data_IF_444842602900
#
_entry.id   IF_444842602900
#
_cell.length_a   1.000
_cell.length_b   1.000
_cell.length_c   1.000
_cell.angle_alpha   90.00
_cell.angle_beta   90.00
_cell.angle_gamma   90.00
#
_symmetry.space_group_name_H-M   'P 1'
#
loop_
_entity.id
_entity.type
_entity.pdbx_description
1 polymer ?
#
# COMPACT_ATOMS: atom_id res chain seq x y z
N UNK A 1 37.10 -16.84 7.37
CA UNK A 1 35.66 -17.59 7.27
C UNK A 1 35.16 -16.24 8.29
N UNK A 2 34.42 -15.19 7.96
CA UNK A 2 33.63 -14.03 8.65
C UNK A 2 32.68 -14.62 9.63
N UNK A 3 32.91 -14.25 10.86
CA UNK A 3 32.08 -14.64 11.62
C UNK A 3 30.68 -14.17 11.18
N UNK A 4 29.62 -14.43 10.86
CA UNK A 4 28.24 -14.25 10.59
C UNK A 4 27.91 -14.16 11.64
N UNK A 5 27.69 -12.63 12.58
CA UNK A 5 26.88 -12.28 13.68
C UNK A 5 25.65 -12.78 13.47
N UNK A 6 25.14 -13.93 14.46
CA UNK A 6 24.25 -14.72 14.65
C UNK A 6 22.78 -13.36 15.55
N UNK A 7 22.23 -13.29 14.15
CA UNK A 7 21.20 -12.27 14.33
C UNK A 7 20.24 -13.37 15.28
N UNK A 8 19.79 -12.46 16.65
CA UNK A 8 19.18 -12.90 17.54
C UNK A 8 18.24 -12.29 17.37
N UNK A 9 16.81 -13.10 17.07
CA UNK A 9 15.57 -13.07 16.94
C UNK A 9 14.80 -13.20 15.36
N UNK A 10 13.52 -13.17 14.82
CA UNK A 10 13.04 -13.40 13.75
C UNK A 10 12.97 -12.21 13.52
N UNK A 11 13.50 -12.59 11.80
CA UNK A 11 13.66 -11.58 10.84
C UNK A 11 14.81 -11.09 9.66
N UNK A 12 15.00 -10.65 8.92
CA UNK A 12 15.97 -10.44 7.82
C UNK A 12 16.51 -9.22 7.16
N UNK A 13 16.42 -8.44 8.95
CA UNK A 13 16.81 -6.88 8.65
C UNK A 13 18.36 -6.74 8.75
N UNK A 14 18.67 -6.18 7.18
CA UNK A 14 20.11 -5.82 6.73
C UNK A 14 20.72 -6.87 6.27
N UNK A 15 19.76 -7.91 6.00
CA UNK A 15 20.10 -9.33 4.73
C UNK A 15 19.66 -9.08 3.67
N UNK A 16 20.09 -9.13 2.96
CA UNK A 16 20.04 -9.00 1.39
C UNK A 16 19.25 -10.41 1.16
N UNK A 17 18.03 -10.48 0.77
CA UNK A 17 17.26 -11.71 0.15
C UNK A 17 16.97 -12.29 -0.98
N UNK A 18 17.61 -11.31 -2.38
CA UNK A 18 17.67 -11.63 -3.32
C UNK A 18 18.16 -10.29 -4.49
N UNK A 19 17.95 -10.32 -5.74
CA UNK A 19 17.96 -8.68 -6.47
C UNK A 19 16.67 -8.32 -6.94
N UNK A 20 16.53 -7.18 -7.13
CA UNK A 20 15.77 -6.20 -7.63
C UNK A 20 16.17 -5.25 -8.62
N UNK A 21 15.36 -5.41 -10.07
CA UNK A 21 15.82 -4.04 -11.07
C UNK A 21 14.56 -3.13 -10.83
N UNK A 22 14.07 -2.82 -9.80
CA UNK A 22 12.36 -2.30 -9.89
C UNK A 22 12.30 -0.95 -9.35
N UNK A 23 13.74 -0.91 -8.14
CA UNK A 23 13.38 0.48 -7.19
C UNK A 23 14.59 0.08 -5.94
N UNK A 24 15.25 1.09 -5.83
CA UNK A 24 16.08 1.39 -4.67
C UNK A 24 15.46 2.36 -3.87
N UNK A 25 15.75 1.73 -1.79
CA UNK A 25 15.39 2.65 -1.08
C UNK A 25 16.76 3.08 -0.34
N UNK A 26 16.97 4.18 0.01
CA UNK A 26 17.84 4.67 1.20
C UNK A 26 19.16 4.96 0.21
N UNK A 27 19.36 4.70 -1.08
CA UNK A 27 21.22 4.15 -1.58
C UNK A 27 20.66 5.63 -2.86
N UNK A 28 20.20 5.83 -3.57
CA UNK A 28 20.23 6.78 -4.70
C UNK A 28 19.09 7.91 -4.30
N UNK A 29 19.07 8.79 -5.28
CA UNK A 29 18.35 10.02 -5.93
C UNK A 29 17.68 10.42 -4.53
N UNK A 30 16.66 11.20 -4.31
CA UNK A 30 15.91 11.71 -2.95
C UNK A 30 15.75 10.22 -2.35
N UNK A 31 16.14 9.47 -2.20
CA UNK A 31 15.82 8.21 -1.37
C UNK A 31 14.97 7.13 -1.85
N UNK A 32 14.61 7.41 -2.81
CA UNK A 32 13.30 6.12 -3.39
C UNK A 32 13.67 6.85 -4.88
N UNK A 33 13.66 5.57 -5.92
CA UNK A 33 13.63 5.54 -7.23
C UNK A 33 12.56 4.19 -7.10
N UNK A 34 12.11 4.18 -8.63
CA UNK A 34 11.01 3.65 -9.55
C UNK A 34 12.36 3.35 -10.76
N UNK A 35 12.75 1.96 -11.16
CA UNK A 35 13.22 2.23 -12.47
C UNK A 35 14.54 3.31 -12.77
N UNK A 36 15.03 3.41 -11.71
CA UNK A 36 16.04 4.72 -12.06
C UNK A 36 15.35 6.10 -11.92
N UNK A 37 14.45 6.26 -11.91
CA UNK A 37 13.96 7.35 -12.20
C UNK A 37 13.06 7.68 -10.58
N UNK A 38 13.75 9.49 -10.68
CA UNK A 38 13.48 9.54 -8.91
C UNK A 38 12.38 9.67 -8.24
N UNK A 39 11.89 9.32 -7.27
CA UNK A 39 9.81 9.42 -6.85
C UNK A 39 9.29 10.99 -6.67
N UNK A 40 10.29 11.55 -6.39
CA UNK A 40 10.04 13.04 -6.58
C UNK A 40 9.78 13.95 -8.15
N UNK A 41 10.83 13.36 -9.06
CA UNK A 41 10.67 13.79 -10.32
C UNK A 41 9.24 13.03 -10.58
N UNK A 42 9.25 12.05 -10.50
CA UNK A 42 7.59 11.11 -10.69
C UNK A 42 6.71 11.66 -10.47
N UNK A 43 6.19 12.24 -8.88
CA UNK A 43 5.76 12.83 -8.57
C UNK A 43 5.00 14.03 -8.99
N UNK A 44 6.42 14.82 -9.59
CA UNK A 44 6.44 16.47 -9.80
C UNK A 44 5.60 16.21 -11.12
N UNK A 45 5.84 15.32 -12.23
CA UNK A 45 6.11 15.39 -13.32
C UNK A 45 5.56 14.65 -14.25
N UNK A 46 4.88 12.80 -13.68
CA UNK A 46 4.34 11.94 -14.14
C UNK A 46 2.55 11.76 -13.68
N UNK A 47 1.82 11.19 -14.47
CA UNK A 47 0.74 10.01 -13.69
C UNK A 47 0.91 9.33 -13.25
N UNK A 48 0.19 8.20 -12.16
CA UNK A 48 0.11 7.12 -12.36
C UNK A 48 0.10 6.00 -12.88
N UNK A 49 -0.76 6.26 -13.58
CA UNK A 49 -0.68 5.37 -14.90
C UNK A 49 1.06 5.23 -15.84
N UNK A 50 1.57 6.61 -15.95
CA UNK A 50 2.71 6.85 -16.59
C UNK A 50 3.76 5.67 -15.34
N UNK A 51 3.77 6.08 -14.19
CA UNK A 51 4.17 5.20 -13.04
C UNK A 51 4.34 3.52 -13.02
N UNK A 52 2.31 3.48 -13.06
CA UNK A 52 1.99 2.35 -13.77
C UNK A 52 2.96 1.21 -14.78
N UNK A 53 2.87 2.26 -15.63
CA UNK A 53 3.49 1.54 -17.00
C UNK A 53 5.19 1.37 -17.19
N UNK A 54 5.83 2.33 -16.32
CA UNK A 54 7.10 2.46 -16.01
C UNK A 54 7.62 0.98 -15.06
N UNK A 55 7.06 0.96 -14.06
CA UNK A 55 7.32 -0.25 -12.90
C UNK A 55 6.84 -1.54 -13.76
N UNK A 56 5.94 -1.79 -14.62
CA UNK A 56 4.67 -3.42 -14.87
C UNK A 56 6.14 -3.51 -16.07
N UNK A 57 6.24 -2.14 -17.34
CA UNK A 57 6.93 -2.51 -18.23
C UNK A 57 8.37 -2.62 -18.72
N UNK A 58 8.35 -1.32 -17.85
CA UNK A 58 9.98 -1.25 -17.59
C UNK A 58 10.49 0.50 -18.32
N UNK A 59 9.60 0.86 -18.84
CA UNK A 59 9.76 2.30 -19.62
C UNK A 59 8.99 2.98 -19.31
N UNK A 60 8.96 4.37 -19.18
CA UNK A 60 8.32 5.17 -19.45
C UNK A 60 7.14 5.23 -20.38
N UNK A 61 5.90 5.65 -20.90
CA UNK A 61 5.08 5.68 -22.01
C UNK A 61 5.68 6.59 -22.57
N UNK A 62 5.67 6.46 -24.53
CA UNK A 62 5.26 7.09 -25.22
C UNK A 62 3.72 8.08 -25.37
N UNK A 63 2.98 9.28 -25.39
CA UNK A 63 1.62 9.62 -25.15
C UNK A 63 0.85 8.73 -25.86
N UNK A 64 1.32 7.85 -27.43
CA UNK A 64 0.02 6.93 -27.89
C UNK A 64 0.25 5.66 -27.04
N UNK A 65 1.19 5.22 -26.25
CA UNK A 65 1.67 4.24 -25.35
C UNK A 65 0.42 4.13 -24.22
N UNK A 66 0.67 5.18 -23.52
CA UNK A 66 -0.27 6.13 -22.05
C UNK A 66 -1.95 6.26 -22.75
N UNK A 67 -2.11 6.85 -23.34
CA UNK A 67 -3.52 6.61 -24.03
C UNK A 67 -4.07 5.11 -24.40
N UNK A 68 -3.44 4.51 -25.21
CA UNK A 68 -3.71 2.91 -25.04
C UNK A 68 -3.62 2.18 -23.87
N UNK A 69 -2.99 2.45 -23.00
CA UNK A 69 -2.88 2.13 -21.22
C UNK A 69 -4.21 2.65 -20.93
N UNK A 70 -4.29 3.48 -20.51
CA UNK A 70 -5.21 4.53 -19.94
C UNK A 70 -7.19 3.70 -20.26
N UNK A 71 -6.98 3.46 -21.79
CA UNK A 71 -8.19 3.02 -22.59
C UNK A 71 -8.43 1.69 -21.75
N UNK A 72 -7.06 0.69 -22.01
CA UNK A 72 -6.85 -0.88 -21.53
C UNK A 72 -7.44 -0.65 -20.23
N UNK A 73 -7.12 0.36 -19.30
CA UNK A 73 -7.23 0.41 -17.79
C UNK A 73 -8.93 0.45 -17.42
N UNK A 74 -9.76 1.72 -18.02
CA UNK A 74 -10.82 1.67 -18.17
C UNK A 74 -11.36 0.42 -18.24
N UNK A 75 -11.34 0.23 -19.52
CA UNK A 75 -12.09 -1.51 -20.06
C UNK A 75 -12.17 -2.66 -18.84
N UNK A 76 -10.86 -2.65 -18.17
CA UNK A 76 -10.99 -3.37 -16.72
C UNK A 76 -11.40 -3.28 -15.55
N UNK A 77 -12.00 -2.06 -15.43
CA UNK A 77 -12.98 -1.68 -14.57
C UNK A 77 -14.03 -2.43 -13.82
N UNK A 78 -14.41 -3.19 -14.42
CA UNK A 78 -16.37 -3.67 -14.16
C UNK A 78 -15.44 -4.98 -13.58
N UNK A 79 -16.59 -5.42 -12.68
CA UNK A 79 -16.65 -6.68 -11.87
C UNK A 79 -17.60 -7.51 -11.90
N UNK A 80 -17.43 -8.79 -12.28
CA UNK A 80 -18.08 -10.05 -12.35
C UNK A 80 -19.25 -9.95 -11.46
N UNK A 81 -20.68 -10.39 -11.49
CA UNK A 81 -21.88 -10.32 -11.15
C UNK A 81 -21.25 -11.68 -10.11
N UNK A 82 -20.65 -12.08 -10.12
CA UNK A 82 -20.71 -13.50 -8.82
C UNK A 82 -19.61 -12.68 -7.74
N UNK A 83 -18.52 -11.74 -8.24
CA UNK A 83 -17.74 -11.18 -7.22
C UNK A 83 -18.69 -10.11 -6.65
N UNK A 84 -19.39 -9.47 -7.24
CA UNK A 84 -20.46 -8.44 -6.62
C UNK A 84 -21.12 -9.24 -5.63
N UNK A 85 -21.96 -10.01 -5.85
CA UNK A 85 -22.75 -10.79 -5.37
C UNK A 85 -21.92 -11.71 -3.89
N UNK A 86 -20.63 -11.79 -4.05
CA UNK A 86 -19.90 -12.08 -2.84
C UNK A 86 -19.41 -10.82 -2.02
N UNK A 87 -19.41 -9.92 -2.71
CA UNK A 87 -18.94 -8.68 -1.94
C UNK A 87 -20.30 -7.97 -1.17
N UNK A 88 -21.55 -8.36 -1.47
CA UNK A 88 -22.60 -7.44 -1.16
C UNK A 88 -22.61 -8.52 0.29
N UNK A 89 -22.65 -10.19 0.47
CA UNK A 89 -22.43 -10.67 1.29
C UNK A 89 -21.37 -10.44 3.16
N UNK A 90 -20.24 -9.82 2.56
CA UNK A 90 -19.24 -9.54 3.60
C UNK A 90 -19.93 -8.46 4.32
N UNK A 91 -20.14 -8.44 5.92
CA UNK A 91 -20.86 -7.41 6.49
C UNK A 91 -19.81 -5.80 6.67
N UNK A 92 -21.02 -5.42 6.99
CA UNK A 92 -20.33 -3.85 7.17
C UNK A 92 -19.26 -3.20 7.56
N UNK A 93 -19.22 -4.06 9.39
CA UNK A 93 -18.26 -4.06 9.94
C UNK A 93 -16.86 -4.74 10.16
N UNK A 94 -16.84 -5.61 8.60
CA UNK A 94 -15.77 -6.37 8.31
C UNK A 94 -14.01 -5.30 8.08
N UNK A 95 -13.69 -5.75 8.40
CA UNK A 95 -12.21 -5.05 8.59
C UNK A 95 -11.91 -4.87 6.78
N UNK A 96 -11.52 -3.75 6.06
CA UNK A 96 -11.92 -3.47 4.28
C UNK A 96 -10.81 -4.35 3.79
N UNK A 97 -9.40 -4.33 4.37
CA UNK A 97 -8.25 -5.31 4.33
C UNK A 97 -8.64 -6.72 3.71
N UNK A 98 -9.62 -7.12 4.90
CA UNK A 98 -10.43 -8.82 4.69
C UNK A 98 -11.05 -8.56 3.31
N UNK A 99 -12.08 -7.32 3.04
CA UNK A 99 -12.92 -7.54 1.61
C UNK A 99 -11.29 -7.32 0.58
N UNK A 100 -10.73 -6.37 0.60
CA UNK A 100 -9.82 -6.44 -0.65
C UNK A 100 -9.14 -8.43 -0.66
N UNK A 101 -8.58 -8.46 0.55
CA UNK A 101 -8.16 -10.01 0.44
C UNK A 101 -9.32 -11.13 -0.51
N UNK A 102 -10.59 -11.03 0.15
CA UNK A 102 -11.69 -11.73 -0.38
C UNK A 102 -11.46 -11.18 -1.63
N UNK A 103 -11.71 -10.30 -2.13
CA UNK A 103 -11.99 -10.36 -3.29
C UNK A 103 -11.19 -10.19 -4.64
N UNK A 104 -9.52 -9.95 -4.08
CA UNK A 104 -8.67 -10.59 -5.20
C UNK A 104 -8.71 -12.03 -4.99
N UNK A 105 -8.77 -13.27 -4.25
CA UNK A 105 -9.17 -14.18 -4.26
C UNK A 105 -10.02 -15.32 -4.73
N UNK A 106 -11.48 -14.04 -4.97
CA UNK A 106 -12.73 -14.71 -5.83
C UNK A 106 -12.33 -14.01 -6.82
N UNK A 107 -11.98 -13.02 -7.21
CA UNK A 107 -11.62 -12.72 -8.93
C UNK A 107 -10.62 -13.76 -9.43
N UNK A 108 -9.46 -14.72 -8.95
CA UNK A 108 -8.71 -15.25 -9.49
C UNK A 108 -9.36 -16.89 -9.26
N UNK A 109 -10.76 -17.10 -8.87
CA UNK A 109 -11.46 -17.74 -9.22
C UNK A 109 -12.33 -17.91 -10.00
N UNK A 110 -12.77 -16.80 -10.64
CA UNK A 110 -13.17 -15.89 -11.70
C UNK A 110 -12.63 -16.25 -13.11
N UNK A 111 -11.00 -15.62 -13.05
CA UNK A 111 -10.71 -15.20 -14.19
C UNK A 111 -8.78 -16.07 -13.83
N UNK A 112 -9.27 -16.93 -13.85
CA UNK A 112 -7.81 -17.84 -13.13
C UNK A 112 -6.91 -17.85 -14.53
N UNK A 113 -5.61 -17.69 -14.10
CA UNK A 113 -4.25 -17.43 -14.81
C UNK A 113 -3.64 -19.01 -15.37
N UNK A 114 -4.04 -19.24 -16.31
CA UNK A 114 -3.62 -20.33 -16.97
C UNK A 114 -2.27 -20.49 -17.75
N UNK A 115 -1.62 -19.75 -17.97
CA UNK A 115 -0.35 -19.36 -17.86
C UNK A 115 0.54 -17.82 -17.51
N UNK A 116 1.85 -18.04 -17.51
CA UNK A 116 2.31 -17.07 -16.98
C UNK A 116 2.98 -16.08 -18.62
N UNK A 117 2.14 -16.36 -19.41
CA UNK A 117 1.99 -14.95 -20.82
C UNK A 117 0.71 -14.36 -20.01
N UNK A 118 0.51 -14.57 -19.10
CA UNK A 118 -0.91 -13.57 -19.05
C UNK A 118 -0.60 -12.60 -17.88
N UNK A 119 0.62 -12.85 -17.13
CA UNK A 119 0.47 -11.88 -15.95
C UNK A 119 0.55 -10.46 -15.94
N UNK A 120 1.16 -10.12 -17.46
CA UNK A 120 0.86 -8.28 -17.11
C UNK A 120 -0.40 -8.02 -17.59
N UNK A 121 -1.28 -8.91 -18.12
CA UNK A 121 -2.44 -8.47 -18.15
C UNK A 121 -3.23 -8.67 -16.88
N UNK A 122 -3.44 -9.98 -15.95
CA UNK A 122 -3.52 -9.82 -14.89
C UNK A 122 -3.51 -8.28 -13.84
N UNK A 123 -1.82 -8.39 -14.35
CA UNK A 123 -1.32 -7.34 -13.74
C UNK A 123 -2.21 -5.74 -13.57
N UNK A 124 -2.20 -5.72 -14.46
CA UNK A 124 -3.52 -4.77 -15.12
C UNK A 124 -4.57 -4.85 -14.89
N UNK A 125 -5.04 -6.22 -14.84
CA UNK A 125 -7.01 -6.35 -14.56
C UNK A 125 -6.69 -6.28 -12.60
N UNK A 126 -6.00 -6.35 -11.98
CA UNK A 126 -6.01 -6.32 -10.79
C UNK A 126 -5.62 -4.74 -10.57
N UNK A 127 -4.77 -4.18 -11.30
CA UNK A 127 -4.57 -2.43 -10.97
C UNK A 127 -5.57 -1.72 -11.22
N UNK A 128 -6.82 -2.24 -12.08
CA UNK A 128 -8.11 -1.39 -12.99
C UNK A 128 -9.43 -1.61 -11.72
N UNK A 129 -9.39 -2.92 -11.11
CA UNK A 129 -10.41 -3.62 -10.41
C UNK A 129 -10.36 -3.63 -8.82
N UNK A 130 -8.99 -2.88 -8.72
CA UNK A 130 -9.01 -2.85 -6.74
C UNK A 130 -10.04 -1.61 -6.35
N UNK A 131 -9.83 -0.42 -7.14
CA UNK A 131 -10.46 0.51 -6.54
C UNK A 131 -12.08 0.24 -6.63
N UNK A 132 -12.44 -0.72 -7.78
CA UNK A 132 -14.17 -0.77 -8.32
C UNK A 132 -14.87 -1.95 -6.84
N UNK A 133 -13.38 -3.01 -6.59
CA UNK A 133 -13.83 -3.56 -5.90
C UNK A 133 -13.95 -3.38 -3.94
N UNK A 134 -13.42 -2.43 -3.46
CA UNK A 134 -13.18 -1.81 -2.20
C UNK A 134 -14.53 -0.63 -2.57
N UNK A 135 -14.57 -0.03 -2.89
CA UNK A 135 -16.05 0.86 -3.58
C UNK A 135 -17.20 0.48 -3.75
N UNK A 136 -17.05 -0.63 -3.96
CA UNK A 136 -18.36 -1.20 -4.44
C UNK A 136 -18.77 -1.86 -3.63
N UNK A 137 -18.25 -2.57 -2.21
CA UNK A 137 -17.98 -3.23 -0.71
C UNK A 137 -18.62 -2.29 -0.02
N UNK A 138 -17.84 -1.36 -0.12
CA UNK A 138 -18.00 -0.01 1.01
C UNK A 138 -19.53 0.39 0.40
N UNK A 139 -19.74 1.26 -0.43
CA UNK A 139 -21.14 1.46 -0.95
C UNK A 139 -22.51 0.96 -1.13
N UNK A 140 -22.55 -0.45 -1.38
CA UNK A 140 -23.24 -1.29 -0.55
C UNK A 140 -23.81 -1.72 0.68
N UNK A 141 -22.86 -1.94 1.41
CA UNK A 141 -22.49 -2.24 2.80
C UNK A 141 -22.84 -0.83 4.03
N UNK A 142 -22.55 0.00 3.40
CA UNK A 142 -22.69 1.55 4.29
C UNK A 142 -23.82 2.41 3.56
N UNK A 143 -24.42 2.05 2.86
CA UNK A 143 -24.96 3.31 1.86
C UNK A 143 -25.90 2.46 1.36
N UNK A 144 -26.02 0.78 1.51
CA UNK A 144 -27.00 0.43 0.11
C UNK A 144 -27.31 0.68 -0.85
N UNK A 145 -26.00 1.21 -1.84
CA UNK A 145 -26.17 1.36 -2.74
C UNK A 145 -25.47 0.47 -3.81
N UNK A 146 -26.03 -0.14 -4.65
CA UNK A 146 -24.98 -1.15 -5.78
C UNK A 146 -24.99 0.52 -7.08
N UNK A 147 -23.52 0.54 -6.94
CA UNK A 147 -22.74 1.70 -7.89
C UNK A 147 -22.38 0.75 -9.26
N UNK A 148 -22.15 1.51 -10.07
CA UNK A 148 -21.62 1.13 -11.21
C UNK A 148 -19.95 1.18 -11.36
N UNK A 149 -19.31 0.12 -11.53
CA UNK A 149 -17.94 0.09 -11.26
C UNK A 149 -17.15 0.79 -12.46
N UNK A 150 -17.98 0.94 -13.85
CA UNK A 150 -17.09 1.68 -14.86
C UNK A 150 -17.36 3.03 -14.76
N UNK A 151 -16.36 3.96 -14.83
CA UNK A 151 -16.18 5.51 -15.22
C UNK A 151 -15.72 5.63 -15.74
N UNK A 152 -15.83 7.06 -17.00
CA UNK A 152 -15.22 7.73 -17.69
C UNK A 152 -13.89 8.46 -17.47
N UNK A 153 -13.83 8.90 -16.08
CA UNK A 153 -12.15 8.89 -15.25
C UNK A 153 -10.74 8.60 -15.87
N UNK A 154 -10.05 9.29 -16.18
CA UNK A 154 -9.04 9.19 -16.71
C UNK A 154 -7.80 8.24 -16.22
N UNK A 155 -8.26 8.42 -14.81
CA UNK A 155 -6.72 8.51 -13.48
C UNK A 155 -7.63 7.37 -12.58
N UNK A 156 -6.69 6.34 -12.63
CA UNK A 156 -7.25 5.36 -11.42
C UNK A 156 -7.70 5.77 -10.05
N UNK A 157 -6.58 7.15 -9.38
CA UNK A 157 -7.34 8.01 -8.22
C UNK A 157 -8.34 8.92 -8.65
N UNK A 158 -9.21 9.93 -9.70
CA UNK A 158 -9.68 9.85 -9.86
C UNK A 158 -11.07 8.98 -9.60
N UNK A 159 -10.89 7.59 -10.37
CA UNK A 159 -12.14 6.77 -10.61
C UNK A 159 -12.54 6.39 -8.97
N UNK A 160 -11.54 6.08 -8.10
CA UNK A 160 -11.48 5.73 -7.07
C UNK A 160 -12.83 6.86 -5.88
N UNK A 161 -12.46 7.77 -6.12
CA UNK A 161 -12.56 8.85 -5.44
C UNK A 161 -14.18 8.63 -6.25
N UNK A 162 -14.41 9.25 -7.71
CA UNK A 162 -15.56 9.04 -8.16
C UNK A 162 -16.49 7.85 -7.65
N UNK A 163 -15.88 6.78 -7.05
CA UNK A 163 -16.89 5.57 -7.25
C UNK A 163 -17.23 5.98 -5.44
N UNK A 164 -16.05 6.22 -4.89
CA UNK A 164 -16.44 6.40 -3.34
C UNK A 164 -17.26 7.64 -3.24
N UNK A 165 -17.51 8.59 -3.57
CA UNK A 165 -18.22 9.83 -3.63
C UNK A 165 -19.77 9.84 -4.41
N UNK A 166 -19.76 8.94 -5.62
CA UNK A 166 -21.09 9.30 -6.45
C UNK A 166 -20.72 10.55 -7.49
N UNK A 167 -19.34 10.75 -7.14
CA UNK A 167 -19.61 12.26 -7.95
C UNK A 167 -17.88 12.45 -8.66
N UNK A 168 -17.88 13.08 -9.53
CA UNK A 168 -16.28 12.78 -10.20
C UNK A 168 -15.67 13.96 -9.17
N UNK A 169 -14.20 13.94 -8.72
CA UNK A 169 -13.42 14.55 -8.04
C UNK A 169 -13.31 16.39 -8.65
N UNK A 170 -12.92 17.05 -7.80
CA UNK A 170 -12.43 18.17 -8.28
C UNK A 170 -10.75 17.87 -8.79
N UNK A 171 -10.63 18.75 -9.69
CA UNK A 171 -8.89 18.45 -10.23
C UNK A 171 -7.87 18.74 -9.17
N UNK A 172 -8.29 19.66 -8.14
CA UNK A 172 -7.18 19.17 -6.89
C UNK A 172 -7.13 18.15 -6.17
N UNK A 173 -8.47 17.47 -5.88
CA UNK A 173 -8.38 15.79 -5.24
C UNK A 173 -7.69 14.71 -6.26
N UNK A 174 -8.55 14.96 -7.41
CA UNK A 174 -7.48 13.81 -8.08
C UNK A 174 -6.23 13.84 -8.49
N UNK A 175 -5.65 15.19 -8.45
CA UNK A 175 -4.11 15.08 -8.52
C UNK A 175 -3.23 15.05 -7.58
N UNK A 176 -3.89 15.19 -6.28
CA UNK A 176 -3.46 14.55 -4.55
C UNK A 176 -3.42 13.10 -4.83
N UNK A 177 -4.70 12.83 -5.05
CA UNK A 177 -4.83 11.15 -4.94
C UNK A 177 -3.78 10.74 -6.06
N UNK A 178 -3.53 11.10 -7.44
CA UNK A 178 -2.70 10.31 -8.21
C UNK A 178 -1.10 10.34 -7.47
N UNK A 179 -0.97 11.51 -7.34
CA UNK A 179 0.41 11.72 -6.21
C UNK A 179 0.49 10.41 -5.34
N UNK A 180 -0.59 10.59 -4.29
CA UNK A 180 -0.42 9.54 -3.39
C UNK A 180 -0.29 8.10 -3.86
N UNK A 181 -0.93 7.85 -5.15
CA UNK A 181 -0.72 6.17 -5.40
C UNK A 181 0.38 6.56 -6.05
N UNK A 182 1.29 7.51 -7.04
CA UNK A 182 2.76 7.23 -7.12
C UNK A 182 3.75 7.63 -5.83
N UNK A 183 3.41 7.54 -4.61
CA UNK A 183 4.15 7.32 -3.76
C UNK A 183 4.28 6.33 -2.94
N UNK A 184 3.05 5.33 -2.95
CA UNK A 184 3.01 4.14 -2.39
C UNK A 184 3.27 3.00 -3.74
N UNK A 185 3.26 3.16 -5.10
CA UNK A 185 3.35 2.21 -5.99
C UNK A 185 4.56 0.59 -5.99
N UNK A 186 5.78 1.65 -5.30
CA UNK A 186 6.92 0.50 -4.99
C UNK A 186 7.47 1.01 -4.02
N UNK A 187 8.09 -0.18 -3.08
CA UNK A 187 8.96 0.13 -2.04
C UNK A 187 10.05 -0.92 -1.74
N UNK A 188 11.21 -1.79 -2.86
CA UNK A 188 11.64 -2.88 -2.72
C UNK A 188 10.53 -3.95 -2.34
N UNK A 189 11.77 -4.94 -1.16
CA UNK A 189 11.32 -6.01 -0.25
C UNK A 189 10.78 -5.80 1.09
N UNK A 190 10.19 -4.62 0.90
CA UNK A 190 9.11 -4.92 2.06
C UNK A 190 8.11 -5.85 2.47
N UNK A 191 8.01 -5.95 3.57
CA UNK A 191 6.67 -7.40 4.04
C UNK A 191 5.85 -7.69 3.13
N UNK A 192 4.89 -7.09 2.54
CA UNK A 192 3.84 -7.98 1.61
C UNK A 192 4.34 -8.14 0.07
N UNK A 193 5.70 -7.25 0.04
CA UNK A 193 6.03 -7.48 -1.48
C UNK A 193 7.24 -8.80 -1.11
N UNK A 194 7.84 -9.30 0.15
CA UNK A 194 8.13 -10.11 0.07
C UNK A 194 7.49 -11.34 0.14
N UNK A 195 6.44 -11.20 0.99
CA UNK A 195 5.41 -12.80 0.67
C UNK A 195 4.96 -13.01 -0.31
N UNK A 196 4.79 -11.75 -1.30
CA UNK A 196 4.46 -12.16 -3.08
C UNK A 196 5.15 -13.04 -3.93
N UNK A 197 6.43 -12.29 -3.51
CA UNK A 197 7.78 -13.01 -4.32
C UNK A 197 8.34 -14.60 -3.31
N UNK A 198 8.00 -14.98 -2.40
CA UNK A 198 8.05 -15.98 -1.68
C UNK A 198 7.14 -17.19 -2.00
N UNK A 199 5.58 -16.61 -2.21
CA UNK A 199 4.81 -17.41 -3.13
C UNK A 199 5.15 -17.06 -4.33
N UNK A 200 5.31 -16.33 -5.21
CA UNK A 200 5.64 -16.60 -6.78
C UNK A 200 6.83 -17.65 -6.75
N UNK A 201 7.82 -17.13 -5.88
CA UNK A 201 8.79 -18.50 -5.93
C UNK A 201 8.29 -19.79 -5.72
N UNK A 202 7.11 -20.51 -5.53
CA UNK A 202 6.80 -21.78 -5.68
C UNK A 202 5.94 -21.87 -7.11
N UNK A 203 5.87 -20.98 -7.86
CA UNK A 203 5.03 -20.72 -9.26
C UNK A 203 3.77 -20.86 -8.65
N UNK A 204 3.18 -20.42 -8.04
CA UNK A 204 1.65 -19.96 -7.68
C UNK A 204 1.17 -18.73 -8.85
N UNK A 205 -0.52 -19.02 -8.81
CA UNK A 205 -0.80 -18.25 -9.93
C UNK A 205 -0.50 -16.63 -9.14
N UNK A 206 -0.77 -15.70 -9.85
CA UNK A 206 -0.56 -14.25 -9.60
C UNK A 206 -1.32 -13.60 -8.74
N UNK A 207 -3.14 -13.92 -8.77
CA UNK A 207 -3.78 -13.74 -7.27
C UNK A 207 -3.55 -13.89 -6.07
N UNK A 208 -2.97 -15.38 -5.79
CA UNK A 208 -2.38 -15.95 -4.80
C UNK A 208 -1.32 -15.36 -4.18
N UNK A 209 -0.48 -15.31 -5.49
CA UNK A 209 0.46 -13.77 -4.51
C UNK A 209 -0.13 -12.45 -4.16
N UNK A 210 -0.82 -11.95 -4.86
CA UNK A 210 -1.69 -10.68 -4.39
C UNK A 210 -2.07 -10.82 -3.48
N UNK A 211 -3.14 -12.30 -2.91
CA UNK A 211 -3.88 -12.09 -2.15
C UNK A 211 -3.17 -12.15 -0.54
N UNK A 212 -1.79 -13.28 -0.91
CA UNK A 212 -0.83 -13.50 0.04
C UNK A 212 -0.10 -11.77 0.73
N UNK A 213 0.01 -10.95 -0.57
CA UNK A 213 0.86 -9.46 0.29
C UNK A 213 -0.41 -8.80 0.44
N UNK A 214 -1.78 -8.54 0.31
CA UNK A 214 -2.67 -7.85 1.24
C UNK A 214 -2.59 -8.45 2.50
N UNK A 215 -2.61 -9.88 3.04
CA UNK A 215 -2.64 -10.43 3.98
C UNK A 215 -1.65 -9.82 5.32
N UNK A 216 -0.35 -9.76 4.37
CA UNK A 216 1.10 -9.23 5.15
C UNK A 216 0.75 -7.44 5.39
N UNK A 217 0.22 -6.97 4.28
CA UNK A 217 0.16 -5.87 4.31
C UNK A 217 -0.91 -5.22 5.30
N UNK A 218 -1.97 -5.97 5.72
CA UNK A 218 -3.39 -5.72 6.64
C UNK A 218 -2.23 -5.87 8.29
N UNK A 219 -1.16 -6.16 8.41
CA UNK A 219 -0.76 -6.59 9.56
C UNK A 219 -0.26 -4.58 10.30
N UNK A 220 -0.60 -4.66 11.71
CA UNK A 220 -0.21 -3.08 12.37
C UNK A 220 1.37 -2.73 12.37
N UNK A 221 2.04 -3.87 11.95
CA UNK A 221 3.24 -3.12 11.90
C UNK A 221 3.55 -2.95 10.45
N UNK A 222 2.61 -2.77 9.26
CA UNK A 222 3.04 -2.54 7.93
C UNK A 222 1.79 -1.49 7.24
N UNK A 223 0.80 -2.17 6.48
CA UNK A 223 -0.03 -1.03 6.19
C UNK A 223 -0.42 0.01 6.96
N UNK A 224 -0.90 -0.38 8.37
CA UNK A 224 -2.21 0.19 9.36
C UNK A 224 -1.33 1.63 9.74
N UNK A 225 -0.11 1.89 9.48
CA UNK A 225 0.07 3.42 10.04
C UNK A 225 -0.27 4.56 10.06
N UNK A 226 -1.23 4.58 8.37
CA UNK A 226 -1.53 5.86 7.94
C UNK A 226 -3.12 6.37 8.75
N UNK A 227 -4.00 4.74 8.85
CA UNK A 227 -4.92 4.69 9.59
C UNK A 227 -4.58 4.90 11.43
N UNK A 228 -3.94 4.83 11.63
CA UNK A 228 -3.09 4.75 13.63
C UNK A 228 -2.32 6.77 13.46
N UNK A 229 -2.44 7.09 12.22
CA UNK A 229 -2.25 8.25 12.88
C UNK A 229 -2.96 8.74 12.48
N UNK A 230 -3.88 9.01 12.00
CA UNK A 230 -5.24 9.68 12.15
C UNK A 230 -6.37 9.41 12.96
N UNK A 231 -5.85 8.03 13.26
CA UNK A 231 -6.72 8.29 15.09
C UNK A 231 -5.79 8.52 15.85
N UNK A 232 -4.98 9.11 15.86
CA UNK A 232 -4.09 10.02 16.22
C UNK A 232 -4.01 11.52 16.43
N UNK A 233 -4.51 12.32 15.51
CA UNK A 233 -4.68 13.44 15.55
C UNK A 233 -5.85 13.75 15.61
N UNK A 234 -7.04 12.57 14.99
CA UNK A 234 -8.16 13.52 14.73
C UNK A 234 -9.63 13.74 15.73
N UNK A 235 -8.99 13.70 16.79
CA UNK A 235 -9.41 14.29 18.19
C UNK A 235 -8.19 15.60 18.97
N UNK A 236 -7.74 15.90 18.36
CA UNK A 236 -6.67 16.99 18.77
C UNK A 236 -7.72 18.28 18.37
N UNK A 237 -7.35 18.94 19.48
CA UNK A 237 -8.14 20.42 19.16
C UNK A 237 -7.29 21.31 18.68
N UNK A 238 -5.85 21.69 18.92
CA UNK A 238 -4.96 22.43 18.56
C UNK A 238 -3.77 22.40 19.15
N UNK A 239 -2.61 23.16 18.75
CA UNK A 239 -0.94 22.56 18.32
C UNK A 239 -0.85 22.36 20.19
N UNK A 240 -1.53 23.03 20.90
CA UNK A 240 -1.16 22.92 21.84
C UNK A 240 -1.75 21.33 22.51
N UNK A 241 -2.70 21.05 22.10
CA UNK A 241 -3.62 19.86 22.78
C UNK A 241 -2.62 19.49 21.99
N UNK A 242 -2.43 19.03 20.80
CA UNK A 242 -1.25 17.63 20.16
C UNK A 242 -0.14 17.42 21.20
N UNK A 243 0.54 19.01 21.39
CA UNK A 243 1.96 18.87 22.44
C UNK A 243 1.52 18.03 23.46
N UNK A 244 0.42 18.25 24.10
CA UNK A 244 0.08 17.29 25.54
C UNK A 244 0.12 15.92 25.48
N UNK A 245 -1.30 16.08 24.23
CA UNK A 245 -1.43 14.31 24.18
C UNK A 245 -0.13 13.36 23.64
N UNK A 246 1.02 13.92 22.63
CA UNK A 246 1.88 13.41 22.36
C UNK A 246 3.05 13.22 23.35
N UNK A 247 3.40 14.16 24.32
CA UNK A 247 4.23 14.33 25.83
C UNK A 247 3.54 13.47 26.58
N UNK A 248 2.43 13.09 26.98
CA UNK A 248 2.05 11.85 27.79
C UNK A 248 2.19 10.72 27.28
N UNK A 249 1.78 10.41 25.45
CA UNK A 249 2.00 9.30 25.32
C UNK A 249 3.74 8.44 25.21
N UNK A 250 4.46 9.81 25.10
CA UNK A 250 5.74 9.62 25.43
C UNK A 250 6.28 9.17 26.58
N UNK A 251 6.20 9.61 27.80
CA UNK A 251 6.11 9.57 28.96
C UNK A 251 5.87 8.08 29.18
N UNK A 252 4.60 7.25 29.21
CA UNK A 252 3.83 6.11 28.89
C UNK A 252 4.52 5.15 27.54
N UNK A 253 5.69 5.64 27.19
CA UNK A 253 6.67 4.65 26.12
C UNK A 253 5.51 4.02 25.20
N UNK A 254 4.69 4.50 24.65
CA UNK A 254 3.22 4.47 24.16
C UNK A 254 4.30 4.32 22.33
N UNK A 255 3.72 3.52 21.88
CA UNK A 255 4.09 3.22 19.89
C UNK A 255 3.43 4.58 19.92
N UNK A 256 4.14 5.49 18.81
CA UNK A 256 3.30 6.59 17.85
C UNK A 256 3.84 5.90 16.57
N UNK A 257 2.52 5.82 15.93
CA UNK A 257 2.63 5.63 14.29
C UNK A 257 2.32 7.16 13.66
N UNK A 258 3.53 6.31 12.14
CA UNK A 258 3.82 7.50 11.50
C UNK A 258 4.78 8.06 11.34
N UNK A 259 5.70 7.51 12.71
CA UNK A 259 7.24 7.86 12.64
C UNK A 259 8.24 7.71 12.21
N UNK A 260 9.50 7.57 12.04
CA UNK A 260 10.71 6.94 11.63
C UNK A 260 10.09 5.80 10.52
N UNK A 261 11.54 4.64 10.25
CA UNK A 261 11.56 4.10 9.35
C UNK A 261 12.28 3.36 9.41
N UNK A 262 12.10 1.70 8.74
CA UNK A 262 13.32 0.70 9.07
C UNK A 262 14.68 1.15 8.69
N UNK A 263 14.35 1.76 7.15
CA UNK A 263 15.46 2.16 6.09
C UNK A 263 15.93 3.66 6.20
N UNK A 264 15.33 4.33 6.04
CA UNK A 264 15.82 5.69 5.92
C UNK A 264 16.31 6.07 7.27
N UNK A 265 17.04 7.07 7.51
CA UNK A 265 17.55 7.48 8.30
C UNK A 265 17.17 8.76 8.64
N UNK A 266 17.43 10.35 8.10
CA UNK A 266 17.40 11.24 8.39
C UNK A 266 15.92 11.84 7.83
N UNK A 267 15.31 11.39 6.58
CA UNK A 267 13.71 12.01 6.11
C UNK A 267 13.29 10.48 5.41
N UNK A 268 12.09 10.41 4.98
CA UNK A 268 11.39 10.14 4.00
C UNK A 268 11.27 10.54 2.80
N UNK A 269 11.60 10.50 1.79
CA UNK A 269 11.63 11.45 0.80
C UNK A 269 9.92 11.70 0.22
N UNK A 270 8.98 10.53 0.50
CA UNK A 270 7.80 10.84 0.05
C UNK A 270 6.93 11.37 1.13
N UNK A 271 7.32 11.97 2.14
CA UNK A 271 6.74 12.77 3.48
C UNK A 271 6.74 13.97 3.08
N UNK A 272 7.58 15.02 2.27
CA UNK A 272 8.02 16.66 2.02
C UNK A 272 6.86 16.33 0.78
N UNK A 273 6.43 15.29 0.11
CA UNK A 273 6.02 16.17 -1.22
C UNK A 273 3.93 15.63 -0.41
N UNK A 274 3.90 15.00 0.15
CA UNK A 274 2.15 14.75 0.43
C UNK A 274 2.21 15.98 1.67
N UNK A 275 3.17 16.26 2.26
CA UNK A 275 2.75 17.39 3.38
C UNK A 275 2.52 18.90 2.54
N UNK A 276 3.14 19.13 1.48
CA UNK A 276 2.97 19.91 0.59
C UNK A 276 1.27 19.70 0.07
N UNK A 277 0.83 18.64 -0.60
CA UNK A 277 0.02 18.55 -0.52
C UNK A 277 -1.37 18.26 -0.02
N UNK A 278 -1.07 18.15 1.26
CA UNK A 278 -2.11 18.26 2.52
C UNK A 278 -2.45 20.20 2.75
N UNK A 279 -1.35 20.87 2.76
CA UNK A 279 -1.59 21.69 3.11
C UNK A 279 -2.34 22.91 1.75
N UNK A 280 -2.20 22.32 0.97
CA UNK A 280 -3.34 22.13 -0.21
C UNK A 280 -4.19 22.05 0.18
N UNK A 281 -4.84 21.06 0.02
CA UNK A 281 -6.03 20.56 0.85
C UNK A 281 -6.65 20.86 1.68
N UNK A 282 -5.89 21.10 2.87
CA UNK A 282 -6.76 22.12 4.46
C UNK A 282 -7.07 23.66 3.83
N UNK A 283 -6.19 23.87 2.84
CA UNK A 283 -6.74 24.88 2.30
C UNK A 283 -8.14 25.00 1.66
N UNK A 284 -8.25 24.41 0.95
CA UNK A 284 -9.51 24.02 0.28
C UNK A 284 -11.02 23.54 0.71
N UNK A 285 -10.26 22.65 1.54
CA UNK A 285 -11.25 22.36 3.13
C UNK A 285 -11.94 23.61 3.18
N UNK A 286 -11.31 24.12 4.02
CA UNK A 286 -11.54 25.72 4.49
C UNK A 286 -11.30 25.32 6.04
N UNK A 287 -10.91 24.25 6.97
CA UNK A 287 -10.34 24.04 8.21
C UNK A 287 -8.89 23.26 7.82
N UNK A 288 -8.00 24.13 8.50
CA UNK A 288 -6.65 23.66 8.41
C UNK A 288 -6.36 22.54 9.91
N UNK A 289 -6.80 23.08 10.84
CA UNK A 289 -6.81 22.02 12.31
C UNK A 289 -5.81 20.88 11.87
N UNK A 290 -6.39 19.99 11.11
CA UNK A 290 -5.86 18.57 10.87
C UNK A 290 -4.07 19.03 10.34
N UNK A 291 -4.14 19.74 9.45
CA UNK A 291 -3.11 19.93 9.08
C UNK A 291 -1.75 20.77 9.95
N UNK A 292 -2.64 21.67 10.86
CA UNK A 292 -1.70 22.54 11.72
C UNK A 292 -0.96 21.59 12.91
N UNK A 293 -2.19 21.05 13.06
CA UNK A 293 -1.96 20.10 14.08
C UNK A 293 -0.85 18.65 14.11
N UNK A 294 -0.66 18.14 13.06
CA UNK A 294 0.07 17.48 12.14
C UNK A 294 1.46 17.91 11.85
N UNK A 295 1.51 19.45 11.82
CA UNK A 295 2.91 20.25 11.58
C UNK A 295 3.09 20.04 13.26
N UNK A 296 2.45 20.27 14.13
CA UNK A 296 3.34 20.79 15.57
C UNK A 296 3.12 18.92 16.41
N UNK A 297 2.74 18.07 15.56
CA UNK A 297 3.07 16.82 15.84
C UNK A 297 4.82 16.55 15.48
N UNK A 298 4.94 16.76 14.10
CA UNK A 298 6.22 16.41 13.11
C UNK A 298 6.85 17.32 14.13
N UNK A 299 6.96 18.29 14.67
CA UNK A 299 7.78 19.25 14.93
C UNK A 299 8.87 18.76 16.72
N UNK A 300 7.32 18.55 16.99
CA UNK A 300 7.30 17.91 18.97
C UNK A 300 8.10 16.65 18.76
N UNK A 301 8.06 15.27 18.02
CA UNK A 301 8.78 14.47 17.57
C UNK A 301 9.96 14.57 17.02
N UNK A 302 10.54 15.25 16.26
CA UNK A 302 11.56 15.61 16.05
C UNK A 302 12.60 16.76 17.26
N UNK A 303 11.79 17.18 17.83
CA UNK A 303 12.23 17.84 19.29
C UNK A 303 13.01 17.04 20.04
N UNK A 304 11.47 16.49 20.33
CA UNK A 304 11.76 15.05 21.39
C UNK A 304 12.43 13.79 21.58
N UNK A 305 12.26 13.11 19.79
CA UNK A 305 13.02 11.72 19.80
C UNK A 305 13.94 11.47 18.74
N UNK A 306 14.33 13.03 17.78
CA UNK A 306 14.85 13.24 16.45
C UNK A 306 14.30 11.87 15.53
N UNK A 307 12.62 11.89 15.42
CA UNK A 307 12.34 10.92 14.74
C UNK A 307 11.34 11.76 13.20
N UNK A 308 11.63 11.53 12.02
CA UNK A 308 10.93 12.29 11.07
C UNK A 308 9.20 11.67 10.86
N UNK A 309 8.44 12.04 10.18
CA UNK A 309 6.94 12.02 9.86
C UNK A 309 7.54 10.61 8.74
N UNK A 310 7.11 9.58 8.44
CA UNK A 310 7.36 9.04 7.76
C UNK A 310 6.16 9.22 6.22
N UNK A 311 6.07 8.18 5.04
CA UNK A 311 4.93 8.66 3.98
C UNK A 311 3.23 8.74 4.76
N UNK A 312 2.79 7.64 6.26
CA UNK A 312 1.90 7.53 6.22
C UNK A 312 1.02 8.58 7.17
N UNK A 313 2.45 9.54 7.90
CA UNK A 313 1.73 10.82 8.77
C UNK A 313 1.05 11.79 7.79
N UNK A 314 1.55 12.70 6.94
CA UNK A 314 0.73 13.35 6.33
C UNK A 314 -0.42 12.99 5.12
N UNK A 315 -0.40 11.30 4.68
CA UNK A 315 -1.34 10.92 3.96
C UNK A 315 -2.65 11.23 5.02
N UNK A 316 -2.47 10.56 6.38
CA UNK A 316 -3.74 10.73 7.03
C UNK A 316 -4.26 12.04 7.03
N UNK A 317 -3.96 13.32 6.91
CA UNK A 317 -4.70 14.31 6.87
C UNK A 317 -5.28 14.73 5.12
N UNK A 318 -4.21 14.15 4.27
CA UNK A 318 -4.60 14.45 2.99
C UNK A 318 -5.63 13.77 2.67
N UNK A 319 -5.96 12.44 2.94
CA UNK A 319 -7.30 11.63 2.91
C UNK A 319 -8.17 11.89 3.42
N UNK A 320 -8.13 12.78 4.89
CA UNK A 320 -9.27 13.32 5.88
C UNK A 320 -10.00 14.44 4.75
N UNK A 321 -9.23 15.10 3.97
CA UNK A 321 -9.33 16.71 3.57
C UNK A 321 -10.24 15.99 2.56
N UNK A 322 -9.94 14.96 1.88
CA UNK A 322 -10.73 14.69 0.29
C UNK A 322 -12.03 13.76 0.47
N UNK A 323 -12.60 13.59 2.04
CA UNK A 323 -13.31 13.12 2.58
C UNK A 323 -13.52 11.64 2.72
N UNK A 324 -12.42 10.86 2.44
CA UNK A 324 -11.89 9.51 2.64
C UNK A 324 -12.31 9.03 3.83
N UNK A 325 -13.23 7.58 4.54
CA UNK A 325 -13.19 7.20 5.47
C UNK A 325 -11.68 7.01 6.26
N UNK A 326 -11.29 6.55 7.30
CA UNK A 326 -10.11 6.25 7.85
C UNK A 326 -9.98 4.86 7.81
N UNK A 327 -11.12 3.70 7.46
CA UNK A 327 -10.83 2.57 7.33
C UNK A 327 -10.69 2.10 6.34
N UNK A 328 -10.51 3.18 5.32
CA UNK A 328 -10.41 3.08 3.46
C UNK A 328 -8.74 3.40 3.42
N UNK A 329 -7.90 4.19 4.31
CA UNK A 329 -6.98 4.12 3.61
C UNK A 329 -5.76 3.20 3.90
N UNK A 330 -6.05 2.03 4.39
CA UNK A 330 -4.81 0.89 3.94
C UNK A 330 -5.37 0.45 2.75
N UNK A 331 -6.67 -0.30 2.72
CA UNK A 331 -6.82 -0.08 1.01
C UNK A 331 -6.54 0.39 -0.04
N UNK A 332 -6.40 1.62 -0.22
CA UNK A 332 -5.81 3.22 -1.32
C UNK A 332 -4.43 2.48 -1.29
N UNK A 333 -3.57 2.17 -0.28
CA UNK A 333 -2.54 1.03 -0.28
C UNK A 333 -2.15 0.36 -1.27
N UNK A 334 -3.09 -0.41 -0.93
CA UNK A 334 -3.35 -1.95 -1.88
C UNK A 334 -3.23 -1.32 -3.18
N UNK A 335 -4.73 -0.25 -3.92
CA UNK A 335 -4.72 0.21 -5.16
C UNK A 335 -3.35 0.33 -5.90
N UNK A 336 -2.43 0.89 -5.30
CA UNK A 336 -1.62 1.58 -5.47
C UNK A 336 -0.05 0.35 -5.72
N UNK A 337 -0.07 -0.41 -4.23
CA UNK A 337 1.09 -1.03 -4.23
C UNK A 337 0.77 -2.20 -5.04
N UNK A 338 -0.47 -2.74 -5.48
CA UNK A 338 -0.73 -4.10 -6.25
C UNK A 338 0.54 -4.04 -7.50
N UNK A 339 0.74 -2.70 -8.15
CA UNK A 339 1.91 -1.90 -9.40
C UNK A 339 2.97 -2.96 -8.66
N UNK A 340 3.42 -2.26 -7.44
CA UNK A 340 4.76 -3.16 -7.07
C UNK A 340 4.93 -4.69 -7.15
N UNK A 341 4.04 -4.89 -6.41
CA UNK A 341 3.93 -6.49 -6.11
C UNK A 341 3.37 -7.33 -7.45
N UNK A 342 2.90 -6.78 -8.53
CA UNK A 342 2.93 -7.97 -9.72
C UNK A 342 4.13 -7.79 -10.21
N UNK A 343 4.65 -6.57 -10.39
CA UNK A 343 6.35 -6.58 -10.97
C UNK A 343 7.07 -7.47 -10.08
N UNK A 344 7.46 -7.28 -8.76
CA UNK A 344 8.09 -8.34 -8.07
C UNK A 344 7.48 -9.64 -8.47
N UNK A 345 6.54 -10.02 -8.66
CA UNK A 345 6.24 -11.04 -9.16
C UNK A 345 6.59 -11.67 -10.45
N UNK A 346 6.51 -10.86 -11.50
CA UNK A 346 6.91 -10.84 -12.77
C UNK A 346 8.50 -11.03 -12.67
N UNK A 347 9.11 -10.28 -11.81
CA UNK A 347 10.60 -10.18 -11.91
C UNK A 347 11.16 -11.69 -11.33
N UNK A 348 10.59 -12.11 -9.99
CA UNK A 348 10.83 -12.87 -9.50
C UNK A 348 10.55 -14.22 -10.43
N UNK A 349 9.61 -14.66 -11.38
CA UNK A 349 9.19 -15.81 -12.49
C UNK A 349 10.28 -15.58 -13.06
N UNK A 350 10.86 -14.52 -14.06
CA UNK A 350 12.31 -14.24 -14.68
C UNK A 350 13.26 -14.88 -14.60
N UNK A 351 13.90 -14.96 -13.34
CA UNK A 351 14.99 -15.71 -12.63
C UNK A 351 14.24 -16.63 -11.54
N UNK A 352 13.59 -17.62 -12.05
CA UNK A 352 12.98 -18.40 -10.62
C UNK A 352 13.82 -19.02 -10.00
N UNK A 353 13.95 -18.96 -8.82
CA UNK A 353 14.12 -20.01 -7.44
C UNK A 353 13.20 -20.27 -6.44
N UNK A 354 13.15 -21.31 -5.52
CA UNK A 354 12.38 -21.41 -4.27
C UNK A 354 12.73 -20.17 -3.30
N UNK A 355 12.16 -19.90 -2.78
CA UNK A 355 12.75 -18.72 -1.28
C UNK A 355 12.46 -19.76 0.13
N UNK A 356 13.08 -20.78 0.19
CA UNK A 356 13.32 -21.58 1.21
C UNK A 356 14.42 -21.37 2.21
N UNK A 357 14.28 -20.19 3.37
CA UNK A 357 15.49 -20.07 4.56
C UNK A 357 15.24 -21.78 5.09
N UNK A 358 16.11 -21.75 6.11
CA UNK A 358 16.26 -23.00 7.04
C UNK A 358 16.41 -22.27 8.63
N UNK A 359 16.29 -22.87 9.66
CA UNK A 359 15.64 -22.68 10.88
C UNK A 359 16.77 -23.39 11.20
N UNK A 360 17.14 -22.86 12.58
CA UNK A 360 18.12 -23.37 13.60
C UNK A 360 16.84 -24.30 14.57
N UNK A 361 16.60 -25.55 14.67
CA UNK A 361 15.48 -25.90 15.95
C UNK A 361 16.31 -26.13 17.27
N UNK A 362 15.52 -24.87 18.10
CA UNK A 362 15.75 -25.25 19.24
C UNK A 362 14.58 -25.47 20.18
N UNK A 363 13.76 -26.51 19.78
CA UNK A 363 13.02 -27.47 20.76
C UNK A 363 13.72 -28.99 21.51
N UNK A 364 12.75 -29.64 21.74
CA UNK A 364 13.53 -30.97 22.31
C UNK A 364 14.17 -31.57 21.41
N UNK A 365 15.01 -32.79 22.77
CA UNK A 365 16.32 -33.41 21.23
C UNK A 365 15.29 -34.67 21.03
N UNK A 366 15.56 -35.50 19.99
CA UNK A 366 14.65 -36.60 19.54
C UNK A 366 14.15 -37.57 20.46
N UNK A 367 13.19 -37.69 19.93
CA UNK A 367 12.56 -38.40 21.14
C UNK A 367 11.97 -39.69 20.25
N UNK A 368 11.78 -41.12 21.20
CA UNK A 368 10.90 -42.10 20.57
C UNK A 368 9.09 -41.52 20.90
N UNK A 369 8.71 -42.26 19.89
CA UNK A 369 7.11 -42.86 19.86
C UNK A 369 6.93 -43.91 21.16
N UNK A 370 6.43 -43.08 21.89
CA UNK A 370 5.65 -44.15 23.02
C UNK A 370 4.25 -44.74 22.62
N UNK A 371 3.88 -45.93 22.35
CA UNK A 371 2.54 -45.97 22.33
C UNK A 371 1.59 -45.71 22.93
N UNK A 372 0.12 -45.07 22.69
CA UNK A 372 -0.59 -44.70 23.42
C UNK A 372 -1.52 -45.33 24.78
N UNK A 373 -1.31 -46.90 24.29
CA UNK A 373 -1.39 -47.76 25.44
C UNK A 373 -0.18 -47.34 26.79
N UNK A 374 0.89 -46.89 26.56
CA UNK A 374 1.68 -47.02 27.90
C UNK A 374 2.56 -44.99 27.69
N UNK A 375 1.53 -44.58 27.60
CA UNK A 375 1.26 -42.88 27.87
C UNK A 375 1.01 -42.87 29.15
#
# INVERSE_FOLDING_TARGET
MSDAKKLSGAGLRGQSAGETALSTVGVSGSGLTYRGYDVKDLAENATFEEVAHLILYGELPTTAQLEAYKTKLKGMRGLPQALKEVLERIPADAHPMDVMRTGCSMLGNLEAEHSFSEQSQIADRLLAAFPSIICYWYRFSHDGVRIETETNDEQIGAHFLHLLHGKAPSALHAKVMDVSLILYAEHEFNASTFTARVCASTLSDMHSCVTGAIGSLRGPLHGGANEAAMELIQDMKDEADARDVLMGKLERKEKIMGFGHAIYRDSDPRNAIIKEWSEKLAADYGDDRLYRVSVACEALMWEQKKLFCNADFFHASAYHFMGIPTKLFTPIFVCSRVTGWTAHVMEQRSNNRIIRPSADYVGVALRKVVPISDR
#
